data_IF_086988298777
#
_entry.id   IF_086988298777
#
_cell.length_a   1.000
_cell.length_b   1.000
_cell.length_c   1.000
_cell.angle_alpha   90.00
_cell.angle_beta   90.00
_cell.angle_gamma   90.00
#
_symmetry.space_group_name_H-M   'P 1'
#
loop_
_entity.id
_entity.type
_entity.pdbx_description
1 polymer ?
#
# COMPACT_ATOMS: atom_id res chain seq x y z
N UNK A 1 -5.89 46.73 -52.48
CA UNK A 1 -6.19 48.22 -52.00
C UNK A 1 -7.48 48.55 -52.43
N UNK A 2 -7.68 48.06 -53.99
CA UNK A 2 -9.37 48.96 -54.21
C UNK A 2 -10.78 47.91 -53.62
N UNK A 3 -10.60 46.74 -53.33
CA UNK A 3 -11.77 46.20 -53.03
C UNK A 3 -11.86 46.45 -51.38
N UNK A 4 -11.33 46.39 -50.72
CA UNK A 4 -11.58 46.88 -48.94
C UNK A 4 -12.28 48.15 -48.85
N UNK A 5 -11.47 48.63 -49.94
CA UNK A 5 -12.31 50.27 -49.72
C UNK A 5 -13.51 50.22 -49.84
N UNK A 6 -13.93 49.79 -51.44
CA UNK A 6 -15.50 49.50 -51.34
C UNK A 6 -16.28 49.00 -50.43
N UNK A 7 -15.45 47.47 -50.00
CA UNK A 7 -16.38 47.07 -48.63
C UNK A 7 -16.43 47.93 -47.10
N UNK A 8 -15.52 48.90 -46.97
CA UNK A 8 -15.48 50.09 -46.09
C UNK A 8 -16.56 50.75 -46.15
N UNK A 9 -16.57 50.91 -48.04
CA UNK A 9 -18.09 52.69 -47.81
C UNK A 9 -19.37 51.97 -48.13
N UNK A 10 -19.48 50.38 -48.18
CA UNK A 10 -20.36 49.75 -48.00
C UNK A 10 -21.11 49.66 -47.23
N UNK A 11 -20.42 48.90 -46.09
CA UNK A 11 -20.52 48.54 -44.75
C UNK A 11 -20.62 49.56 -43.38
N UNK A 12 -19.54 50.39 -43.34
CA UNK A 12 -19.34 51.04 -42.91
C UNK A 12 -18.14 50.67 -41.81
N UNK A 13 -17.34 51.66 -41.42
CA UNK A 13 -16.14 51.24 -40.07
C UNK A 13 -16.97 50.68 -38.69
N UNK A 14 -18.07 50.94 -38.45
CA UNK A 14 -18.69 50.95 -37.47
C UNK A 14 -19.37 49.83 -37.54
N UNK A 15 -19.00 49.51 -35.59
CA UNK A 15 -18.79 48.11 -35.01
C UNK A 15 -20.57 47.41 -34.85
N UNK A 16 -21.10 46.94 -35.85
CA UNK A 16 -22.31 46.39 -35.56
C UNK A 16 -23.02 45.58 -34.32
N UNK A 17 -21.83 44.74 -34.12
CA UNK A 17 -21.98 44.16 -32.83
C UNK A 17 -21.95 45.32 -31.35
N UNK A 18 -23.04 45.52 -31.00
CA UNK A 18 -22.90 46.37 -29.29
C UNK A 18 -23.31 45.34 -28.83
N UNK A 19 -22.38 45.21 -27.47
CA UNK A 19 -23.22 44.57 -26.01
C UNK A 19 -24.01 45.49 -25.50
N UNK A 20 -24.60 44.96 -24.57
CA UNK A 20 -25.48 45.73 -23.46
C UNK A 20 -24.31 46.49 -22.70
N UNK A 21 -24.58 47.44 -21.88
CA UNK A 21 -23.31 47.84 -20.84
C UNK A 21 -23.31 46.98 -19.94
N UNK A 22 -22.31 46.47 -19.40
CA UNK A 22 -22.11 45.42 -18.09
C UNK A 22 -22.79 44.04 -18.50
N UNK A 23 -22.62 43.50 -19.59
CA UNK A 23 -23.26 42.47 -20.24
C UNK A 23 -21.66 41.51 -19.73
N UNK A 24 -20.54 41.88 -19.75
CA UNK A 24 -19.50 41.11 -19.99
C UNK A 24 -18.77 41.25 -17.90
N UNK A 25 -19.64 42.14 -17.37
CA UNK A 25 -19.04 42.48 -16.26
C UNK A 25 -20.03 40.47 -15.52
N UNK A 26 -21.44 40.80 -15.65
CA UNK A 26 -22.09 39.70 -14.99
C UNK A 26 -21.83 37.69 -15.61
N UNK A 27 -21.14 38.00 -17.13
CA UNK A 27 -20.60 36.33 -17.62
C UNK A 27 -20.00 35.83 -16.81
N UNK A 28 -19.29 36.44 -16.00
CA UNK A 28 -18.55 35.50 -14.98
C UNK A 28 -19.00 34.67 -14.12
N UNK A 29 -19.79 35.84 -13.62
CA UNK A 29 -21.09 34.79 -12.48
C UNK A 29 -22.26 34.43 -13.04
N UNK A 30 -22.53 34.64 -14.08
CA UNK A 30 -23.66 33.39 -14.67
C UNK A 30 -22.67 31.87 -15.04
N UNK A 31 -21.94 32.41 -16.38
CA UNK A 31 -20.61 31.09 -16.57
C UNK A 31 -20.48 29.83 -15.23
N UNK A 32 -20.11 30.66 -13.88
CA UNK A 32 -19.74 29.81 -12.74
C UNK A 32 -21.02 29.28 -12.22
N UNK A 33 -22.53 30.49 -12.27
CA UNK A 33 -23.52 29.88 -11.64
C UNK A 33 -24.46 28.52 -12.09
N UNK A 34 -23.67 28.65 -13.54
CA UNK A 34 -24.38 27.32 -14.80
C UNK A 34 -23.26 26.36 -14.88
N UNK A 35 -22.04 26.54 -14.37
CA UNK A 35 -21.37 25.16 -14.04
C UNK A 35 -22.40 24.46 -13.01
N UNK A 36 -22.35 22.93 -13.05
CA UNK A 36 -23.12 21.98 -12.10
C UNK A 36 -22.19 22.59 -10.70
N UNK A 37 -23.13 22.35 -10.17
CA UNK A 37 -22.49 22.49 -8.58
C UNK A 37 -21.24 21.67 -8.88
N UNK A 38 -19.84 22.51 -8.79
CA UNK A 38 -19.09 21.33 -8.83
C UNK A 38 -18.87 20.71 -7.77
N UNK A 39 -19.33 19.66 -8.32
CA UNK A 39 -19.21 18.51 -6.79
C UNK A 39 -17.44 18.38 -6.47
N UNK A 40 -17.33 19.28 -5.41
CA UNK A 40 -15.87 19.30 -4.83
C UNK A 40 -16.38 17.83 -4.55
N UNK A 41 -15.20 16.83 -5.22
CA UNK A 41 -15.16 15.55 -4.69
C UNK A 41 -14.93 16.22 -2.96
N UNK A 42 -15.64 16.42 -2.13
CA UNK A 42 -16.40 15.50 -1.33
C UNK A 42 -16.00 13.93 -2.39
N UNK A 43 -14.72 13.56 -2.29
CA UNK A 43 -13.97 13.17 -1.48
C UNK A 43 -14.67 13.12 -0.27
N UNK A 44 -16.01 11.93 0.28
CA UNK A 44 -16.30 11.44 0.86
C UNK A 44 -15.21 10.64 1.37
N UNK A 45 -14.51 11.91 2.01
CA UNK A 45 -13.17 11.22 3.04
C UNK A 45 -14.01 9.88 3.82
N UNK A 46 -13.92 8.66 3.17
CA UNK A 46 -14.46 7.71 3.89
C UNK A 46 -13.56 7.42 5.23
N UNK A 47 -13.74 7.64 6.06
CA UNK A 47 -12.83 7.78 7.07
C UNK A 47 -12.21 6.43 6.97
N UNK A 48 -11.07 6.35 7.41
CA UNK A 48 -10.38 4.58 7.29
C UNK A 48 -11.27 3.83 8.01
N UNK A 49 -12.51 2.96 7.93
CA UNK A 49 -13.73 2.93 8.60
C UNK A 49 -12.63 2.04 9.32
N UNK A 50 -12.82 1.67 11.01
CA UNK A 50 -11.96 0.94 11.61
C UNK A 50 -12.17 -0.74 11.33
N UNK A 51 -13.04 -1.49 10.21
CA UNK A 51 -12.79 -2.43 9.42
C UNK A 51 -11.62 -2.45 8.66
N UNK A 52 -11.08 -1.57 8.06
CA UNK A 52 -9.65 -2.25 7.31
C UNK A 52 -8.63 -2.74 8.56
N UNK A 53 -8.63 -2.09 10.04
CA UNK A 53 -7.76 -2.63 11.11
C UNK A 53 -8.23 -4.13 11.60
N UNK A 54 -9.59 -4.60 11.17
CA UNK A 54 -10.23 -5.73 11.77
C UNK A 54 -9.94 -6.15 10.51
N UNK A 55 -10.04 -6.26 9.28
CA UNK A 55 -9.65 -7.58 8.55
C UNK A 55 -8.67 -8.47 8.70
N UNK A 56 -7.34 -7.65 8.65
CA UNK A 56 -6.02 -8.68 9.13
C UNK A 56 -6.36 -9.02 10.39
N UNK A 57 -6.67 -8.64 11.32
CA UNK A 57 -6.58 -9.62 12.26
C UNK A 57 -7.75 -10.49 12.64
N UNK A 58 -8.95 -10.47 11.71
CA UNK A 58 -10.01 -11.90 11.24
C UNK A 58 -9.46 -12.77 10.71
N UNK A 59 -8.23 -12.72 9.42
CA UNK A 59 -7.33 -13.70 9.55
C UNK A 59 -6.90 -14.57 9.82
N UNK A 60 -6.02 -13.50 11.04
CA UNK A 60 -5.25 -14.47 12.20
C UNK A 60 -5.85 -15.04 13.14
N UNK A 61 -7.15 -14.66 13.24
CA UNK A 61 -7.94 -15.34 14.05
C UNK A 61 -8.56 -16.40 14.05
N UNK A 62 -9.15 -16.60 12.36
CA UNK A 62 -9.22 -17.53 11.46
C UNK A 62 -8.33 -18.88 11.45
N UNK A 63 -7.16 -17.96 11.30
CA UNK A 63 -6.02 -19.61 11.29
C UNK A 63 -5.77 -19.73 12.57
N UNK A 64 -5.51 -18.74 13.41
CA UNK A 64 -5.89 -19.85 14.96
C UNK A 64 -6.66 -20.26 15.26
N UNK A 65 -7.79 -20.56 14.96
CA UNK A 65 -8.77 -21.21 15.43
C UNK A 65 -9.18 -22.46 14.33
N UNK A 66 -8.48 -22.53 12.65
CA UNK A 66 -8.45 -23.75 12.05
C UNK A 66 -7.30 -24.26 13.00
N UNK A 67 -6.20 -23.80 12.91
CA UNK A 67 -4.87 -25.04 13.39
C UNK A 67 -5.35 -25.48 14.60
N UNK A 68 -6.15 -24.84 15.60
CA UNK A 68 -6.58 -25.36 16.98
C UNK A 68 -7.69 -26.11 17.01
N UNK A 69 -8.26 -26.12 15.82
CA UNK A 69 -9.46 -27.55 15.23
C UNK A 69 -9.21 -28.39 14.61
N UNK A 70 -7.93 -28.17 14.14
CA UNK A 70 -6.89 -29.27 13.91
C UNK A 70 -6.12 -30.33 14.32
N UNK A 71 -5.37 -29.16 15.71
CA UNK A 71 -4.70 -30.20 17.27
C UNK A 71 -5.54 -30.65 17.80
N UNK A 72 -6.91 -29.82 18.11
CA UNK A 72 -7.92 -30.38 18.88
C UNK A 72 -8.55 -31.86 18.45
N UNK A 73 -9.00 -31.67 17.41
CA UNK A 73 -9.43 -33.11 16.69
C UNK A 73 -8.08 -34.34 16.29
N UNK A 74 -6.65 -34.15 15.94
CA UNK A 74 -5.94 -35.03 16.07
C UNK A 74 -5.51 -35.26 17.37
N UNK A 75 -5.53 -34.05 18.43
CA UNK A 75 -4.99 -34.84 20.18
C UNK A 75 -5.89 -35.16 20.66
N UNK A 76 -7.55 -35.16 20.21
CA UNK A 76 -8.71 -35.90 20.82
C UNK A 76 -8.52 -37.37 20.60
N UNK A 77 -7.72 -38.21 19.84
CA UNK A 77 -7.33 -39.40 19.32
C UNK A 77 -5.94 -39.58 20.83
N UNK A 78 -5.41 -38.86 20.91
CA UNK A 78 -4.40 -39.12 22.05
C UNK A 78 -4.44 -38.65 23.32
N UNK A 79 -4.61 -39.46 24.02
CA UNK A 79 -4.52 -39.33 25.75
C UNK A 79 -3.23 -38.43 25.92
N UNK A 80 -3.16 -37.32 26.89
CA UNK A 80 -2.35 -36.79 27.48
C UNK A 80 -1.46 -36.59 28.59
N UNK A 81 -0.12 -36.22 27.57
CA UNK A 81 0.71 -36.25 28.87
C UNK A 81 1.24 -34.49 29.04
N UNK A 82 0.44 -33.99 29.88
CA UNK A 82 1.51 -33.92 31.01
C UNK A 82 2.63 -33.09 30.49
N UNK A 83 1.72 -31.66 30.28
CA UNK A 83 3.08 -30.21 30.96
C UNK A 83 4.52 -30.13 31.15
N UNK A 84 4.81 -29.41 30.04
CA UNK A 84 5.65 -28.68 30.30
C UNK A 84 5.56 -27.24 29.25
N UNK A 85 5.28 -26.04 30.33
CA UNK A 85 6.14 -24.72 30.96
C UNK A 85 5.46 -23.88 29.78
N UNK A 86 4.95 -22.81 30.62
CA UNK A 86 4.42 -21.36 30.31
C UNK A 86 5.88 -20.73 30.21
N UNK A 87 6.71 -20.25 29.23
CA UNK A 87 7.46 -19.42 29.16
C UNK A 87 7.20 -18.06 27.91
N UNK A 88 6.24 -17.10 27.93
CA UNK A 88 6.95 -16.13 28.54
C UNK A 88 8.46 -15.90 28.84
N UNK A 89 9.52 -16.03 28.20
CA UNK A 89 10.48 -15.00 27.92
C UNK A 89 10.80 -14.68 26.54
N UNK A 90 10.80 -13.18 25.76
CA UNK A 90 12.00 -12.60 25.51
C UNK A 90 12.97 -12.95 25.18
N UNK A 91 13.65 -12.59 24.13
CA UNK A 91 14.86 -12.90 23.25
C UNK A 91 15.65 -13.94 23.16
N UNK A 92 15.72 -14.04 21.99
CA UNK A 92 17.22 -14.27 20.88
C UNK A 92 17.75 -15.77 21.20
N UNK A 93 17.17 -16.77 20.52
CA UNK A 93 18.32 -17.68 20.64
C UNK A 93 17.93 -18.68 18.85
N UNK A 94 18.56 -17.47 18.20
CA UNK A 94 18.30 -18.60 17.03
C UNK A 94 18.65 -19.98 16.79
N UNK A 95 17.74 -21.18 17.24
CA UNK A 95 18.44 -22.92 17.29
C UNK A 95 18.76 -23.09 15.31
N UNK A 96 19.80 -22.35 15.10
CA UNK A 96 20.56 -22.72 13.67
C UNK A 96 20.67 -24.31 13.78
N UNK A 97 19.26 -25.03 12.87
CA UNK A 97 19.54 -26.60 12.76
C UNK A 97 20.92 -27.03 12.21
N UNK A 98 21.16 -28.32 12.47
CA UNK A 98 22.37 -29.04 11.73
C UNK A 98 21.81 -28.86 10.09
N UNK A 99 21.02 -28.90 9.65
CA UNK A 99 20.43 -28.69 7.84
C UNK A 99 19.98 -27.57 7.78
N UNK A 100 20.54 -26.61 8.29
CA UNK A 100 20.62 -25.13 7.88
C UNK A 100 21.67 -24.81 7.77
N UNK A 101 22.90 -25.38 8.94
CA UNK A 101 24.29 -24.97 9.29
C UNK A 101 24.92 -25.75 7.75
N UNK A 102 24.75 -27.09 7.42
CA UNK A 102 25.10 -27.92 6.50
C UNK A 102 24.58 -27.51 5.21
N UNK A 103 23.42 -26.76 4.60
CA UNK A 103 23.04 -25.93 3.38
C UNK A 103 23.92 -24.83 3.29
N UNK A 104 24.01 -24.19 4.27
CA UNK A 104 24.61 -22.52 3.76
C UNK A 104 26.54 -23.17 3.63
N UNK A 105 26.98 -24.18 4.60
CA UNK A 105 28.68 -24.81 4.19
C UNK A 105 28.65 -25.39 3.19
N UNK A 106 27.79 -26.02 2.65
CA UNK A 106 27.87 -26.77 0.74
C UNK A 106 27.85 -25.42 0.19
N UNK A 107 26.63 -24.93 0.44
CA UNK A 107 26.42 -23.54 -0.12
C UNK A 107 27.55 -22.66 -0.48
N UNK A 108 28.77 -22.68 0.44
CA UNK A 108 30.18 -21.90 0.69
C UNK A 108 31.13 -22.36 -0.16
N UNK A 109 31.02 -23.60 -0.68
CA UNK A 109 32.13 -24.32 -1.01
C UNK A 109 33.19 -24.68 -0.22
N UNK A 110 33.26 -24.61 0.96
CA UNK A 110 34.07 -24.53 2.14
C UNK A 110 34.03 -26.05 2.72
N UNK A 111 35.26 -26.78 2.20
CA UNK A 111 35.42 -27.92 2.70
C UNK A 111 36.07 -28.09 4.31
N UNK A 112 35.28 -29.22 5.05
CA UNK A 112 35.55 -29.94 6.78
C UNK A 112 37.20 -29.26 6.91
N UNK A 113 38.08 -29.21 6.00
CA UNK A 113 39.44 -29.25 6.54
C UNK A 113 39.95 -27.32 6.87
N UNK A 114 39.33 -26.68 5.72
CA UNK A 114 39.03 -24.96 5.88
C UNK A 114 38.29 -24.94 7.16
N UNK A 115 37.30 -25.30 7.50
CA UNK A 115 36.68 -24.88 8.50
C UNK A 115 37.61 -25.30 9.66
N UNK A 116 38.22 -26.07 9.71
CA UNK A 116 38.95 -26.71 11.03
C UNK A 116 40.50 -25.63 11.02
N UNK A 117 40.40 -25.26 9.95
CA UNK A 117 41.89 -24.10 9.94
C UNK A 117 41.58 -22.85 10.58
N UNK A 118 40.32 -22.60 9.81
CA UNK A 118 39.72 -20.96 10.53
C UNK A 118 39.75 -21.50 11.60
N UNK A 119 38.54 -22.26 11.99
CA UNK A 119 38.78 -22.31 13.65
C UNK A 119 39.79 -21.86 14.51
N UNK A 120 41.01 -23.29 14.35
CA UNK A 120 42.20 -23.10 14.98
C UNK A 120 42.20 -21.68 15.07
N UNK A 121 42.67 -21.12 13.66
CA UNK A 121 43.47 -19.43 13.57
C UNK A 121 42.61 -18.87 14.31
N UNK A 122 40.99 -18.79 14.59
CA UNK A 122 39.91 -17.95 15.25
C UNK A 122 40.80 -18.24 16.71
N UNK A 123 40.92 -19.38 17.43
CA UNK A 123 41.03 -19.70 18.31
C UNK A 123 42.30 -19.76 19.19
N UNK A 124 43.56 -19.01 17.99
CA UNK A 124 45.05 -18.94 18.39
C UNK A 124 44.61 -17.30 18.47
N UNK A 125 44.00 -16.32 18.58
CA UNK A 125 43.72 -15.06 19.04
C UNK A 125 43.28 -15.01 20.33
#
# INVERSE_FOLDING_TARGET
MKEEDNILKKVGKENVFRVPDGYFENLTSEVMSRLPEKETPAFIKKEPTKWERIKPWLYMTAMFVGAALIIRVASADRTPATDQIAMDDTETTEVVSDEYISSVLDNSMLDDYSLYVYLTDASVE
#
